data_IF_879028766289
#
_entry.id   IF_879028766289
#
_cell.length_a   1.000
_cell.length_b   1.000
_cell.length_c   1.000
_cell.angle_alpha   90.00
_cell.angle_beta   90.00
_cell.angle_gamma   90.00
#
_symmetry.space_group_name_H-M   'P 1'
#
loop_
_entity.id
_entity.type
_entity.pdbx_description
1 polymer ?
#
# COMPACT_ATOMS: atom_id res chain seq x y z
N UNK A 1 4.87 -9.81 5.96
CA UNK A 1 6.34 -10.51 6.77
C UNK A 1 7.33 -9.21 7.16
N UNK A 2 7.64 -9.29 8.39
CA UNK A 2 8.65 -7.86 8.58
C UNK A 2 9.85 -8.89 10.07
N UNK A 3 10.70 -8.01 10.03
CA UNK A 3 11.62 -8.84 10.99
C UNK A 3 11.22 -7.84 12.30
N UNK A 4 11.96 -8.22 13.65
CA UNK A 4 11.80 -7.11 14.85
C UNK A 4 12.99 -8.39 15.44
N UNK A 5 14.18 -6.57 15.27
CA UNK A 5 15.86 -7.17 15.21
C UNK A 5 16.00 -7.00 16.74
N UNK A 6 14.85 -6.72 17.87
CA UNK A 6 14.86 -6.48 19.24
C UNK A 6 14.78 -8.49 19.73
N UNK A 7 13.96 -8.99 19.13
CA UNK A 7 14.26 -10.60 19.40
C UNK A 7 14.67 -11.42 18.37
N UNK A 8 14.98 -10.96 17.37
CA UNK A 8 15.86 -11.52 16.44
C UNK A 8 14.92 -12.61 15.61
N UNK A 9 13.73 -12.15 15.33
CA UNK A 9 12.54 -13.41 15.14
C UNK A 9 12.07 -12.48 13.69
N UNK A 10 11.33 -13.71 13.18
CA UNK A 10 11.00 -13.14 11.89
C UNK A 10 9.08 -13.16 12.15
N UNK A 11 8.21 -12.29 11.70
CA UNK A 11 7.06 -12.01 12.11
C UNK A 11 6.01 -12.28 10.96
N UNK A 12 5.24 -12.94 10.78
CA UNK A 12 3.71 -12.53 10.04
C UNK A 12 2.73 -12.09 10.45
N UNK A 13 2.28 -10.48 10.45
CA UNK A 13 0.70 -10.41 10.84
C UNK A 13 -0.28 -10.92 9.67
N UNK A 14 -1.36 -10.92 9.73
CA UNK A 14 -2.22 -10.91 9.00
C UNK A 14 -3.95 -10.24 9.66
N UNK A 15 -4.42 -9.91 9.00
CA UNK A 15 -5.75 -9.42 9.35
C UNK A 15 -6.96 -9.91 8.77
N UNK A 16 -7.88 -10.63 9.26
CA UNK A 16 -8.84 -10.94 8.65
C UNK A 16 -10.41 -10.63 9.21
N UNK A 17 -11.47 -10.04 8.34
CA UNK A 17 -12.31 -9.12 9.01
C UNK A 17 -13.77 -9.56 8.41
N UNK A 18 -14.92 -9.73 8.94
CA UNK A 18 -16.18 -10.06 8.05
C UNK A 18 -16.87 -9.49 7.46
N UNK A 19 -16.85 -10.15 5.88
CA UNK A 19 -17.68 -8.70 4.77
C UNK A 19 -18.96 -8.75 4.71
N UNK A 20 -19.65 -9.32 5.71
CA UNK A 20 -21.03 -9.72 5.89
C UNK A 20 -21.31 -8.43 7.23
N UNK A 21 -20.53 -8.57 8.09
CA UNK A 21 -20.98 -7.56 8.99
C UNK A 21 -20.88 -6.04 8.99
N UNK A 22 -22.27 -5.17 8.85
CA UNK A 22 -22.41 -3.59 8.91
C UNK A 22 -21.21 -2.77 9.62
N UNK A 23 -20.61 -3.71 10.92
CA UNK A 23 -19.80 -3.04 11.20
C UNK A 23 -18.16 -4.22 10.89
N UNK A 24 -17.52 -3.79 10.22
CA UNK A 24 -16.00 -4.22 9.74
C UNK A 24 -15.20 -4.35 11.23
N UNK A 25 -15.42 -5.73 11.98
CA UNK A 25 -14.94 -6.51 12.75
C UNK A 25 -13.59 -7.11 12.55
N UNK A 26 -12.44 -5.98 12.53
CA UNK A 26 -11.14 -6.37 12.01
C UNK A 26 -10.26 -6.88 13.04
N UNK A 27 -9.46 -8.58 13.45
CA UNK A 27 -9.19 -9.44 13.93
C UNK A 27 -7.83 -9.35 13.02
N UNK A 28 -6.52 -9.05 14.49
CA UNK A 28 -5.48 -9.05 13.47
C UNK A 28 -4.66 -9.83 14.36
N UNK A 29 -3.72 -10.87 13.95
CA UNK A 29 -2.97 -11.86 14.06
C UNK A 29 -1.47 -11.72 13.88
N UNK A 30 -0.84 -12.46 15.05
CA UNK A 30 0.95 -12.51 14.51
C UNK A 30 1.04 -14.05 14.72
N UNK A 31 2.27 -14.35 13.75
CA UNK A 31 2.79 -15.74 13.74
C UNK A 31 4.06 -15.30 14.16
N UNK A 32 4.90 -15.65 15.23
CA UNK A 32 6.68 -15.43 14.98
C UNK A 32 6.91 -16.85 14.17
N UNK A 33 7.95 -16.49 13.91
CA UNK A 33 8.71 -17.65 13.08
C UNK A 33 9.47 -18.43 13.84
N UNK A 34 9.27 -19.88 13.98
CA UNK A 34 9.50 -21.20 14.48
C UNK A 34 8.81 -21.21 16.15
N UNK A 35 7.38 -20.84 16.14
CA UNK A 35 6.77 -21.17 17.03
C UNK A 35 5.48 -21.95 16.15
N UNK A 36 4.29 -22.41 17.13
CA UNK A 36 3.44 -23.35 16.88
C UNK A 36 2.29 -22.29 16.43
N UNK A 37 1.79 -21.36 16.49
CA UNK A 37 0.64 -20.57 16.53
C UNK A 37 0.36 -19.11 16.15
N UNK A 38 -0.57 -19.20 15.93
CA UNK A 38 -0.57 -17.41 15.40
C UNK A 38 -1.60 -16.94 16.75
N UNK A 39 -0.97 -16.09 17.37
CA UNK A 39 -1.93 -15.51 18.21
C UNK A 39 -2.68 -13.62 17.68
N UNK A 40 -3.53 -13.59 18.76
CA UNK A 40 -4.26 -12.58 18.68
C UNK A 40 -3.84 -11.42 18.76
N UNK A 41 -3.89 -9.65 18.44
CA UNK A 41 -3.33 -8.78 19.33
C UNK A 41 -4.18 -7.40 18.91
N UNK A 42 -4.53 -6.88 19.97
CA UNK A 42 -5.46 -5.99 20.14
C UNK A 42 -4.93 -5.00 19.37
N UNK A 43 -4.03 -4.28 18.43
CA UNK A 43 -3.94 -3.76 17.54
C UNK A 43 -4.11 -4.09 16.17
N UNK A 44 -5.23 -3.32 15.62
CA UNK A 44 -5.82 -3.58 14.09
C UNK A 44 -6.32 -2.49 12.81
N UNK A 45 -5.81 -2.67 12.14
CA UNK A 45 -6.06 -1.32 11.35
C UNK A 45 -7.60 -0.73 11.61
N UNK A 46 -7.32 0.68 10.90
CA UNK A 46 -8.65 1.46 10.99
C UNK A 46 -9.80 0.81 9.94
N UNK A 47 -9.34 0.21 8.88
CA UNK A 47 -10.10 -0.54 7.74
C UNK A 47 -9.18 -2.00 6.95
N UNK A 48 -10.10 -2.32 6.15
CA UNK A 48 -9.28 -3.76 5.70
C UNK A 48 -7.98 -2.62 4.49
N UNK A 49 -7.08 -3.65 4.57
CA UNK A 49 -6.17 -3.45 4.10
C UNK A 49 -6.18 -4.06 2.82
N UNK A 50 -5.35 -3.10 1.71
CA UNK A 50 -5.55 -3.89 0.16
C UNK A 50 -4.18 -4.05 -0.25
N UNK A 51 -4.40 -5.40 -1.46
CA UNK A 51 -3.22 -5.86 -2.27
C UNK A 51 -1.64 -4.97 -2.48
N UNK A 52 -2.11 -3.95 -2.39
CA UNK A 52 -1.08 -2.87 -2.56
C UNK A 52 -0.29 -2.43 -0.98
N UNK A 53 0.92 -3.38 -1.27
CA UNK A 53 1.55 -3.08 0.32
C UNK A 53 3.31 -3.14 0.04
N UNK A 54 4.11 -2.77 0.67
CA UNK A 54 5.22 -2.52 0.48
C UNK A 54 6.08 -2.67 1.89
N UNK A 55 7.39 -3.04 1.71
CA UNK A 55 8.45 -2.86 3.37
C UNK A 55 9.44 -1.79 3.19
N UNK A 56 9.27 -0.82 3.84
CA UNK A 56 10.24 -0.22 3.90
C UNK A 56 9.92 0.41 5.38
N UNK A 57 11.51 1.28 5.83
CA UNK A 57 11.75 2.00 7.10
C UNK A 57 11.53 1.07 7.84
N UNK A 58 11.74 -0.63 8.14
CA UNK A 58 11.33 -1.54 9.24
C UNK A 58 10.06 -2.07 9.50
N UNK A 59 8.95 -1.50 8.59
CA UNK A 59 7.71 -1.28 8.88
C UNK A 59 6.91 -2.08 7.12
N UNK A 60 5.52 -2.72 7.58
CA UNK A 60 5.18 -2.99 6.58
C UNK A 60 3.81 -1.85 6.13
N UNK A 61 4.08 -1.41 5.23
CA UNK A 61 2.73 -0.34 4.93
C UNK A 61 1.88 -1.29 3.46
N UNK A 62 0.65 -0.41 3.72
CA UNK A 62 -0.21 -0.94 2.83
C UNK A 62 -1.24 0.42 2.09
N UNK A 63 -2.24 0.74 0.99
CA UNK A 63 -2.70 1.15 0.98
C UNK A 63 -4.12 0.96 1.62
N UNK A 64 -4.82 2.51 2.01
CA UNK A 64 -6.16 2.27 2.51
C UNK A 64 -6.95 3.08 2.28
N UNK A 65 -8.40 2.87 2.12
CA UNK A 65 -9.00 3.74 2.02
C UNK A 65 -9.78 4.03 3.11
N UNK A 66 -9.96 5.36 3.87
CA UNK A 66 -10.40 5.45 5.02
C UNK A 66 -12.14 6.02 4.85
N UNK A 67 -12.98 6.62 5.33
CA UNK A 67 -14.41 7.33 5.31
C UNK A 67 -13.70 8.64 5.57
N UNK A 68 -14.48 9.36 4.44
CA UNK A 68 -14.81 10.58 4.38
C UNK A 68 -15.74 11.13 4.97
N UNK A 69 -15.99 11.56 5.80
CA UNK A 69 -17.29 12.33 6.75
C UNK A 69 -17.79 13.81 5.32
N UNK A 70 -16.96 13.95 4.44
CA UNK A 70 -17.53 15.34 3.95
C UNK A 70 -18.03 14.62 2.49
N UNK A 71 -17.67 13.22 2.40
CA UNK A 71 -18.11 12.81 1.28
C UNK A 71 -19.63 12.07 1.29
N UNK A 72 -20.18 12.36 0.37
CA UNK A 72 -21.40 11.25 -0.15
C UNK A 72 -21.05 9.69 0.48
N UNK A 73 -21.91 8.68 1.11
CA UNK A 73 -22.47 7.71 1.85
C UNK A 73 -21.08 6.81 1.16
N UNK A 74 -20.57 6.51 0.12
CA UNK A 74 -19.66 5.49 -0.59
C UNK A 74 -18.05 6.38 -0.69
N UNK A 75 -17.86 7.71 -0.87
CA UNK A 75 -16.22 8.17 -1.00
C UNK A 75 -15.23 8.06 0.53
N UNK A 76 -14.45 7.93 0.07
CA UNK A 76 -13.20 8.03 1.14
C UNK A 76 -11.87 8.33 0.63
N UNK A 77 -10.78 8.51 1.76
CA UNK A 77 -9.54 8.92 1.49
C UNK A 77 -8.87 8.11 1.35
N UNK A 78 -7.59 7.97 0.00
CA UNK A 78 -6.84 6.98 -0.04
C UNK A 78 -5.37 7.16 0.63
N UNK A 79 -5.32 6.76 1.73
CA UNK A 79 -3.64 7.25 2.50
C UNK A 79 -3.05 5.34 2.64
N UNK A 80 -1.81 5.54 3.66
CA UNK A 80 -1.03 4.52 3.93
C UNK A 80 -1.22 3.93 5.50
N UNK A 81 -1.56 3.05 5.59
CA UNK A 81 -1.55 2.33 7.55
C UNK A 81 -0.03 1.68 7.17
N UNK A 82 0.77 1.37 8.20
CA UNK A 82 1.95 1.04 8.74
C UNK A 82 1.91 -0.03 10.01
N UNK A 83 2.26 -1.41 9.79
CA UNK A 83 2.35 -1.73 11.11
C UNK A 83 4.03 -2.07 11.18
N UNK A 84 4.36 -2.17 12.83
CA UNK A 84 5.77 -2.33 13.09
C UNK A 84 5.70 -3.47 13.47
N UNK A 85 6.60 -4.12 13.57
CA UNK A 85 6.76 -5.98 14.13
C UNK A 85 7.38 -5.72 15.24
N UNK A 86 8.15 -4.62 15.69
CA UNK A 86 8.61 -5.01 16.79
C UNK A 86 7.95 -4.45 18.45
N UNK A 87 6.60 -3.48 17.83
CA UNK A 87 5.88 -3.63 18.85
C UNK A 87 4.45 -3.39 18.39
N UNK A 88 4.22 -4.61 17.49
CA UNK A 88 3.18 -5.02 16.93
C UNK A 88 1.87 -4.45 16.93
N UNK A 89 2.39 -3.07 16.35
CA UNK A 89 1.27 -2.22 16.75
C UNK A 89 0.84 -1.56 15.16
N UNK A 90 0.08 -1.59 14.68
CA UNK A 90 -0.28 -0.72 13.56
C UNK A 90 -0.40 0.60 14.43
N UNK A 91 0.96 1.55 13.56
CA UNK A 91 0.86 3.05 13.28
C UNK A 91 -0.77 3.97 13.62
N UNK A 92 -0.93 4.33 14.85
CA UNK A 92 -2.14 5.55 15.04
C UNK A 92 -2.21 6.90 14.03
N UNK A 93 -0.58 7.34 13.65
CA UNK A 93 -0.83 8.26 12.08
C UNK A 93 -0.90 7.47 11.23
N UNK A 94 -1.41 7.71 9.89
CA UNK A 94 -1.70 7.53 8.96
C UNK A 94 -0.66 8.34 7.94
N UNK A 95 -0.20 7.80 6.52
CA UNK A 95 0.81 8.58 5.93
C UNK A 95 -0.19 9.41 4.55
N UNK A 96 -0.29 9.98 4.55
CA UNK A 96 -1.16 10.72 3.74
C UNK A 96 -0.49 10.82 2.28
N UNK A 97 -1.16 10.40 0.99
CA UNK A 97 -0.69 10.46 -0.14
C UNK A 97 0.12 11.98 -0.53
N UNK A 98 0.59 11.86 -1.57
CA UNK A 98 1.42 13.17 -2.00
C UNK A 98 -0.01 14.48 -2.52
N UNK A 99 0.70 15.51 -2.25
CA UNK A 99 -0.84 16.52 -2.12
C UNK A 99 -1.25 16.13 -3.70
N UNK A 100 -0.45 16.32 -4.41
CA UNK A 100 -1.24 16.25 -6.10
C UNK A 100 -1.81 15.16 -6.40
N UNK A 101 -2.28 14.35 -5.75
CA UNK A 101 -3.25 13.17 -5.61
C UNK A 101 -3.79 13.30 -4.94
N UNK A 102 -4.17 13.82 -4.19
CA UNK A 102 -5.67 14.18 -3.53
C UNK A 102 -6.88 14.26 -4.09
N UNK A 103 -7.02 15.24 -5.19
CA UNK A 103 -7.82 15.70 -5.75
C UNK A 103 -8.41 14.62 -6.68
N UNK A 104 -7.32 13.24 -6.96
CA UNK A 104 -7.64 12.52 -8.02
C UNK A 104 -7.86 10.94 -7.31
N UNK A 105 -7.80 11.11 -5.90
CA UNK A 105 -8.13 9.40 -5.34
C UNK A 105 -9.02 9.83 -4.37
N UNK A 106 -9.63 11.04 -3.82
CA UNK A 106 -10.77 11.45 -2.93
C UNK A 106 -11.88 10.90 -3.46
N UNK A 107 -11.97 10.83 -4.75
CA UNK A 107 -13.40 10.38 -5.32
C UNK A 107 -13.27 8.99 -5.97
N UNK A 108 -12.64 7.81 -5.00
CA UNK A 108 -12.85 6.65 -5.16
C UNK A 108 -13.94 5.51 -4.26
N UNK A 109 -14.67 4.52 -4.90
CA UNK A 109 -15.14 3.67 -3.77
C UNK A 109 -14.09 2.66 -3.25
N UNK A 110 -12.68 2.73 -3.25
CA UNK A 110 -12.06 2.11 -2.89
C UNK A 110 -10.73 1.96 -3.47
N UNK A 111 -9.72 1.25 -3.23
CA UNK A 111 -8.30 1.64 -3.66
C UNK A 111 -8.31 1.87 -5.06
N UNK A 112 -7.63 3.12 -5.78
CA UNK A 112 -7.39 2.49 -7.31
C UNK A 112 -6.56 1.80 -8.04
N UNK A 113 -7.07 1.23 -8.86
CA UNK A 113 -5.98 -0.17 -9.56
C UNK A 113 -5.21 0.56 -9.93
N UNK A 114 -4.62 1.97 -10.34
CA UNK A 114 -3.82 2.26 -11.12
C UNK A 114 -2.78 2.80 -9.95
N UNK A 115 -3.04 2.66 -8.79
CA UNK A 115 -2.12 3.50 -7.53
C UNK A 115 -1.61 2.10 -7.05
N UNK A 116 0.35 2.12 -7.08
CA UNK A 116 0.46 0.71 -6.74
C UNK A 116 1.82 1.43 -5.37
N UNK A 117 1.82 0.58 -4.33
CA UNK A 117 2.68 0.85 -3.32
C UNK A 117 3.89 -0.20 -2.99
N UNK A 118 5.05 0.46 -3.44
CA UNK A 118 6.33 -0.43 -3.37
C UNK A 118 7.31 -0.06 -2.49
N UNK A 119 8.49 -0.75 -2.42
CA UNK A 119 9.85 -0.05 -1.80
C UNK A 119 10.70 0.18 -3.36
N UNK A 120 11.25 1.23 -2.97
CA UNK A 120 12.28 1.94 -4.10
C UNK A 120 13.50 2.13 -3.26
N UNK A 121 14.60 1.14 -3.61
CA UNK A 121 15.90 1.42 -3.04
C UNK A 121 15.72 1.88 -1.33
N UNK A 122 14.95 1.04 -0.61
CA UNK A 122 14.54 1.09 0.82
C UNK A 122 13.82 2.42 1.17
N UNK A 123 13.23 3.30 0.18
CA UNK A 123 11.92 3.81 0.28
C UNK A 123 10.88 4.04 -0.06
N UNK A 124 10.12 4.06 0.56
CA UNK A 124 7.99 4.20 0.56
C UNK A 124 8.10 4.53 -0.91
N UNK A 125 7.45 4.18 -2.03
CA UNK A 125 7.33 4.79 -2.87
C UNK A 125 5.72 4.59 -3.90
N UNK A 126 4.88 5.54 -4.30
CA UNK A 126 3.85 5.25 -4.84
C UNK A 126 4.37 5.58 -6.62
N UNK A 127 3.33 4.73 -7.10
CA UNK A 127 3.21 4.74 -8.69
C UNK A 127 2.15 4.84 -9.22
N UNK A 128 1.91 6.23 -9.52
CA UNK A 128 0.36 6.67 -10.08
C UNK A 128 0.26 6.19 -12.15
N UNK A 129 -0.25 5.13 -12.57
CA UNK A 129 -0.52 4.80 -13.56
C UNK A 129 -1.44 4.97 -14.38
N UNK A 130 -2.49 6.32 -13.55
CA UNK A 130 -3.73 6.59 -14.47
C UNK A 130 -3.86 6.91 -15.59
N UNK A 131 -5.04 6.73 -16.19
CA UNK A 131 -5.47 6.39 -17.74
C UNK A 131 -5.20 7.85 -18.35
N UNK A 132 -5.83 8.80 -17.53
CA UNK A 132 -5.96 10.36 -17.66
C UNK A 132 -4.72 11.46 -17.65
N UNK A 133 -3.65 10.56 -17.51
CA UNK A 133 -2.00 10.91 -17.26
C UNK A 133 -1.33 10.76 -18.68
N UNK A 134 -0.53 11.22 -19.53
CA UNK A 134 0.52 10.86 -20.30
C UNK A 134 1.45 10.28 -19.71
N UNK A 135 1.63 10.43 -18.60
CA UNK A 135 2.83 9.84 -17.78
C UNK A 135 2.36 8.91 -16.49
N UNK A 136 3.35 8.11 -16.39
CA UNK A 136 3.13 7.33 -15.09
C UNK A 136 4.37 7.89 -14.15
N UNK A 137 3.65 8.28 -13.11
CA UNK A 137 4.43 8.97 -12.09
C UNK A 137 4.85 8.19 -10.90
N UNK A 138 6.28 8.72 -10.62
CA UNK A 138 7.04 7.57 -9.17
C UNK A 138 7.02 9.05 -8.15
N UNK A 139 6.30 8.58 -7.59
CA UNK A 139 6.72 9.41 -5.96
C UNK A 139 7.06 8.67 -4.94
N UNK A 140 8.39 9.56 -4.04
CA UNK A 140 9.24 9.13 -2.84
C UNK A 140 9.25 9.22 -1.94
N UNK A 141 8.68 8.77 -0.90
CA UNK A 141 8.63 9.27 0.68
C UNK A 141 10.21 9.55 1.10
N UNK A 142 10.72 10.85 0.40
CA UNK A 142 11.80 11.30 1.45
C UNK A 142 12.49 11.46 2.39
N UNK A 143 11.22 11.70 3.31
CA UNK A 143 11.30 12.42 4.81
C UNK A 143 10.04 11.49 5.36
N UNK A 144 10.12 10.07 6.18
CA UNK A 144 8.89 9.36 6.50
C UNK A 144 8.69 9.83 7.45
N UNK A 145 8.97 10.53 9.21
CA UNK A 145 9.00 11.35 9.69
C UNK A 145 8.14 12.65 9.38
N UNK A 146 8.75 13.23 8.76
CA UNK A 146 7.78 14.58 8.22
C UNK A 146 6.84 14.06 7.32
N UNK A 147 6.69 13.33 6.73
CA UNK A 147 5.73 12.65 5.64
C UNK A 147 5.91 13.75 4.18
N UNK A 148 7.03 13.78 3.82
CA UNK A 148 6.76 14.54 2.43
C UNK A 148 7.80 13.71 1.52
N UNK A 149 6.78 13.96 0.03
CA UNK A 149 6.89 13.22 -1.29
C UNK A 149 7.58 14.25 -2.14
N UNK A 150 8.98 13.31 -2.44
CA UNK A 150 9.30 14.15 -4.30
C UNK A 150 8.53 13.45 -5.31
N UNK A 151 8.01 13.97 -5.89
CA UNK A 151 8.06 13.52 -7.72
C UNK A 151 9.61 12.91 -8.03
N UNK A 152 10.01 11.79 -8.10
CA UNK A 152 11.48 11.36 -8.65
C UNK A 152 11.34 10.77 -9.91
N UNK A 153 10.45 10.15 -10.51
CA UNK A 153 10.25 10.08 -11.77
C UNK A 153 9.10 10.64 -12.75
N UNK A 154 9.37 10.95 -13.70
CA UNK A 154 8.02 10.72 -14.66
C UNK A 154 8.44 10.31 -16.18
N UNK A 155 7.32 9.39 -16.33
CA UNK A 155 7.65 8.07 -18.01
C UNK A 155 6.71 8.45 -18.73
N UNK A 156 7.28 9.28 -19.37
CA UNK A 156 6.28 8.86 -20.67
C UNK A 156 5.73 7.82 -21.19
N UNK A 157 4.27 7.42 -21.02
CA UNK A 157 3.30 6.17 -21.42
C UNK A 157 3.59 5.61 -23.15
N UNK A 158 4.21 7.00 -23.80
CA UNK A 158 4.22 6.43 -25.08
C UNK A 158 5.55 5.49 -25.15
N UNK A 159 6.59 5.56 -24.70
CA UNK A 159 8.09 5.06 -24.55
C UNK A 159 7.79 3.72 -24.18
N UNK A 160 6.22 3.09 -23.75
CA UNK A 160 6.18 1.74 -22.78
C UNK A 160 5.42 0.97 -24.44
N UNK A 161 5.73 1.42 -25.74
CA UNK A 161 5.27 0.89 -26.69
C UNK A 161 4.18 -0.13 -26.83
N UNK A 162 3.25 -0.27 -26.81
CA UNK A 162 1.79 -0.92 -26.92
C UNK A 162 0.88 -0.24 -26.76
N UNK A 163 -0.57 -0.64 -27.58
CA UNK A 163 -1.90 -0.06 -26.97
C UNK A 163 -2.29 0.18 -25.99
N UNK A 164 -2.74 1.34 -25.47
CA UNK A 164 -3.63 1.88 -24.43
C UNK A 164 -3.32 1.14 -23.00
N UNK A 165 -2.40 1.14 -22.39
CA UNK A 165 -2.06 0.50 -21.49
C UNK A 165 -2.68 0.96 -20.07
N UNK A 166 -4.25 -0.15 -20.16
CA UNK A 166 -4.93 0.24 -18.92
C UNK A 166 -4.63 -0.76 -17.91
N UNK A 167 -4.31 -0.06 -16.58
CA UNK A 167 -4.30 -1.13 -15.41
C UNK A 167 -3.23 -1.99 -15.44
N UNK A 168 -1.97 -1.14 -16.05
CA UNK A 168 -0.44 -1.74 -15.82
C UNK A 168 -0.23 -2.20 -14.12
N UNK A 169 0.37 -3.13 -13.93
CA UNK A 169 0.67 -4.01 -12.35
C UNK A 169 2.12 -3.65 -12.64
N UNK A 170 2.35 -2.74 -11.18
CA UNK A 170 4.06 -2.39 -11.13
C UNK A 170 4.37 -3.15 -9.80
N UNK A 171 5.17 -3.77 -10.15
CA UNK A 171 6.06 -4.75 -9.40
C UNK A 171 7.45 -4.26 -9.06
N UNK A 172 8.03 -4.01 -7.75
CA UNK A 172 9.36 -4.52 -7.69
C UNK A 172 10.29 -5.83 -8.10
N UNK A 173 11.62 -5.70 -7.91
CA UNK A 173 12.44 -6.79 -8.42
C UNK A 173 14.09 -6.11 -7.98
N UNK A 174 14.84 -7.06 -7.62
CA UNK A 174 16.19 -6.73 -6.95
C UNK A 174 16.60 -5.54 -7.30
N UNK A 175 16.52 -5.03 -8.98
CA UNK A 175 17.39 -3.99 -9.23
C UNK A 175 16.54 -2.53 -9.72
N UNK A 176 15.17 -3.12 -9.50
CA UNK A 176 13.92 -1.58 -9.57
C UNK A 176 12.53 -1.82 -10.40
N UNK A 177 12.20 -1.66 -11.01
CA UNK A 177 10.28 -1.77 -11.16
C UNK A 177 10.26 -2.13 -12.56
N UNK A 178 9.66 -3.24 -12.63
CA UNK A 178 8.55 -3.37 -13.57
C UNK A 178 7.32 -3.19 -14.12
N UNK A 179 6.99 -2.89 -14.85
CA UNK A 179 5.05 -3.09 -15.43
C UNK A 179 5.03 -4.30 -16.20
N UNK A 180 3.95 -4.76 -15.83
CA UNK A 180 3.53 -5.65 -16.35
C UNK A 180 1.87 -5.84 -16.79
N UNK A 181 1.29 -5.79 -17.59
CA UNK A 181 0.02 -6.34 -18.51
C UNK A 181 -0.95 -7.54 -17.29
N UNK A 182 -2.06 -7.29 -16.86
CA UNK A 182 -2.30 -8.36 -16.11
C UNK A 182 -2.96 -9.59 -16.72
N UNK A 183 -3.09 -9.80 -18.21
CA UNK A 183 -3.16 -10.88 -18.63
C UNK A 183 -1.77 -11.70 -19.51
N UNK A 184 -0.75 -11.34 -18.65
CA UNK A 184 0.61 -12.40 -18.74
C UNK A 184 0.77 -13.22 -17.44
N UNK A 185 -0.45 -13.24 -16.02
CA UNK A 185 -0.36 -13.90 -15.39
C UNK A 185 -1.17 -15.22 -15.57
N UNK A 186 -1.96 -15.42 -16.66
CA UNK A 186 -2.66 -16.81 -17.38
C UNK A 186 -1.80 -17.69 -17.77
N UNK A 187 -0.54 -18.05 -17.28
CA UNK A 187 0.23 -19.54 -17.57
C UNK A 187 1.46 -19.92 -16.88
N UNK A 188 0.99 -20.06 -16.04
CA UNK A 188 1.79 -21.20 -14.95
C UNK A 188 0.19 -22.11 -14.64
#
# INVERSE_FOLDING_TARGET
MGFDDATNTYKIVRVSGDQKSTICKLVSQIYVLGTSSWREIPSFPPCNLSDSRAFAYGNQHWLVCLPDPSLSSYGGVVSICSFNFRKEEFYGRIIPLPEHMHNKSVRCMGIPKHLHLLSLRGSLAIVDTSSDDYNIEIWVLKNYDKKEWNLDYKIDKSVLRGKMMMNLICCEWKHGIYFTHPRCHRSL
#
